data_IF_936002287469
#
_entry.id   IF_936002287469
#
_cell.length_a   1.000
_cell.length_b   1.000
_cell.length_c   1.000
_cell.angle_alpha   90.00
_cell.angle_beta   90.00
_cell.angle_gamma   90.00
#
_symmetry.space_group_name_H-M   'P 1'
#
loop_
_entity.id
_entity.type
_entity.pdbx_description
1 polymer ?
#
# COMPACT_ATOMS: atom_id res chain seq x y z
N UNK A 1 20.35 -5.57 -9.13
CA UNK A 1 18.84 -6.14 -9.46
C UNK A 1 17.46 -6.39 -8.41
N UNK A 2 16.83 -5.66 -8.07
CA UNK A 2 15.93 -5.37 -7.11
C UNK A 2 14.73 -5.81 -7.78
N UNK A 3 14.22 -6.98 -7.89
CA UNK A 3 12.96 -7.37 -8.70
C UNK A 3 11.98 -7.12 -7.69
N UNK A 4 10.41 -6.57 -8.11
CA UNK A 4 9.39 -6.28 -7.21
C UNK A 4 9.17 -7.88 -6.78
N UNK A 5 9.44 -8.23 -5.95
CA UNK A 5 8.84 -9.58 -5.22
C UNK A 5 7.49 -9.23 -4.50
N UNK A 6 6.45 -9.87 -4.85
CA UNK A 6 4.99 -10.00 -4.59
C UNK A 6 5.32 -10.38 -2.95
N UNK A 7 4.40 -10.35 -1.94
CA UNK A 7 4.28 -11.14 -0.71
C UNK A 7 4.15 -12.67 -1.56
N UNK A 8 3.59 -12.91 -2.37
CA UNK A 8 3.22 -14.32 -2.92
C UNK A 8 4.62 -15.21 -3.54
N UNK A 9 5.77 -14.17 -3.49
CA UNK A 9 6.69 -14.58 -3.96
C UNK A 9 7.42 -15.31 -3.12
N UNK A 10 7.51 -14.68 -1.23
CA UNK A 10 8.02 -14.68 -0.33
C UNK A 10 7.53 -15.90 0.73
N UNK A 11 6.10 -15.97 0.14
CA UNK A 11 5.04 -17.39 0.54
C UNK A 11 6.20 -18.33 0.22
N UNK A 12 6.34 -18.48 -1.29
CA UNK A 12 6.69 -19.88 -1.49
C UNK A 12 8.12 -19.87 -1.22
N UNK A 13 9.24 -18.99 -0.93
CA UNK A 13 10.59 -18.75 -0.38
C UNK A 13 10.18 -18.90 1.05
N UNK A 14 9.68 -18.92 1.96
CA UNK A 14 9.22 -19.24 3.01
C UNK A 14 9.01 -20.58 3.48
N UNK A 15 7.96 -21.18 2.31
CA UNK A 15 7.83 -22.59 2.28
C UNK A 15 9.27 -23.49 2.42
N UNK A 16 9.78 -23.20 1.38
CA UNK A 16 11.17 -23.37 0.70
C UNK A 16 12.33 -23.87 2.28
N UNK A 17 12.49 -22.56 2.65
CA UNK A 17 13.69 -22.02 3.85
C UNK A 17 13.14 -22.89 4.51
N UNK A 18 11.37 -22.62 4.92
CA UNK A 18 11.22 -23.84 6.41
C UNK A 18 11.06 -25.59 6.25
N UNK A 19 11.01 -26.03 4.56
CA UNK A 19 11.17 -27.20 4.65
C UNK A 19 12.84 -27.77 4.44
N UNK A 20 13.63 -26.86 3.99
CA UNK A 20 15.21 -27.15 4.11
C UNK A 20 16.36 -26.85 4.91
N UNK A 21 15.88 -25.56 5.86
CA UNK A 21 16.75 -25.41 6.56
C UNK A 21 16.23 -24.87 7.88
N UNK A 22 15.28 -24.31 8.07
CA UNK A 22 14.96 -24.05 9.35
C UNK A 22 13.51 -24.54 9.82
N UNK A 23 12.77 -25.16 10.53
CA UNK A 23 10.80 -25.55 10.66
C UNK A 23 10.41 -24.41 11.43
N UNK A 24 10.78 -23.30 12.10
CA UNK A 24 10.41 -22.29 12.70
C UNK A 24 9.82 -21.08 11.93
N UNK A 25 10.80 -21.00 10.83
CA UNK A 25 10.76 -20.03 9.65
C UNK A 25 9.38 -19.97 8.94
N UNK A 26 8.46 -18.87 9.32
CA UNK A 26 6.96 -18.51 8.71
C UNK A 26 7.10 -17.43 8.33
N UNK A 27 6.51 -17.10 7.21
CA UNK A 27 6.13 -15.71 6.79
C UNK A 27 5.03 -15.05 7.83
N UNK A 28 5.60 -13.99 8.26
CA UNK A 28 4.64 -13.10 9.56
C UNK A 28 3.68 -12.37 8.46
N UNK A 29 2.63 -12.54 7.32
CA UNK A 29 1.58 -12.02 6.50
C UNK A 29 0.98 -11.45 7.39
N UNK A 30 0.23 -12.46 8.70
CA UNK A 30 -1.16 -12.00 9.67
C UNK A 30 -0.41 -10.97 9.95
N UNK A 31 0.53 -10.90 10.74
CA UNK A 31 1.07 -9.58 11.92
C UNK A 31 1.25 -8.41 10.97
N UNK A 32 2.21 -8.80 9.60
CA UNK A 32 2.39 -7.31 8.88
C UNK A 32 1.39 -6.60 8.53
N UNK A 33 0.60 -7.69 8.41
CA UNK A 33 -0.99 -6.84 7.45
C UNK A 33 -1.83 -6.53 9.20
N UNK A 34 -1.91 -6.78 10.33
CA UNK A 34 -2.14 -5.97 11.05
C UNK A 34 -1.84 -5.17 11.71
N UNK A 35 -0.28 -5.01 11.60
CA UNK A 35 -0.01 -3.24 11.57
C UNK A 35 -0.15 -2.39 10.36
N UNK A 36 0.02 -2.88 9.53
CA UNK A 36 -0.24 -2.11 8.29
C UNK A 36 -1.78 -1.77 8.13
N UNK A 37 -2.91 -2.31 8.31
CA UNK A 37 -4.13 -1.93 8.76
C UNK A 37 -4.62 -1.22 9.79
N UNK A 38 -3.90 -1.94 10.99
CA UNK A 38 -4.46 -0.78 12.34
C UNK A 38 -3.58 0.19 12.72
N UNK A 39 -2.30 0.02 12.44
CA UNK A 39 -0.94 1.22 12.66
C UNK A 39 -0.75 2.11 12.02
N UNK A 40 -0.53 1.69 10.43
CA UNK A 40 0.05 2.25 9.98
C UNK A 40 -0.76 2.94 8.66
N UNK A 41 -2.13 2.30 7.79
CA UNK A 41 -3.39 3.07 7.81
C UNK A 41 -3.47 4.41 7.67
N UNK A 42 -4.15 4.11 9.52
CA UNK A 42 -5.20 5.38 9.86
C UNK A 42 -3.78 6.56 10.30
N UNK A 43 -2.97 6.61 10.66
CA UNK A 43 -1.93 7.16 10.54
C UNK A 43 -1.96 7.99 9.13
N UNK A 44 -1.16 7.39 7.98
CA UNK A 44 -1.37 7.84 7.07
C UNK A 44 -2.39 8.40 6.47
N UNK A 45 -3.81 7.97 6.51
CA UNK A 45 -5.47 8.65 5.97
C UNK A 45 -5.48 10.05 7.32
N UNK A 46 -4.79 10.06 8.36
CA UNK A 46 -4.54 11.74 8.94
C UNK A 46 -4.11 12.36 8.60
N UNK A 47 -2.80 11.65 8.15
CA UNK A 47 -1.53 12.76 7.50
C UNK A 47 -2.12 13.38 6.17
N UNK A 48 -2.80 12.67 5.37
CA UNK A 48 -2.98 12.54 4.06
C UNK A 48 -4.56 13.63 4.02
N UNK A 49 -5.34 13.78 5.47
CA UNK A 49 -6.45 14.55 5.59
C UNK A 49 -5.89 15.57 5.47
N UNK A 50 -5.19 16.15 7.04
CA UNK A 50 -4.41 17.27 7.24
C UNK A 50 -3.39 18.19 6.29
N UNK A 51 -3.02 17.11 4.97
CA UNK A 51 -2.53 17.61 4.20
C UNK A 51 -2.72 18.41 3.09
N UNK A 52 -4.36 17.43 2.44
CA UNK A 52 -5.33 18.12 2.09
C UNK A 52 -5.74 19.52 2.31
N UNK A 53 -6.22 19.82 3.96
CA UNK A 53 -7.14 20.52 4.62
C UNK A 53 -6.17 21.54 4.05
N UNK A 54 -4.91 21.59 3.91
CA UNK A 54 -4.05 22.83 3.81
C UNK A 54 -3.95 22.83 2.53
N UNK A 55 -3.96 22.27 1.23
CA UNK A 55 -3.21 22.48 0.07
C UNK A 55 -4.65 23.16 -0.84
N UNK A 56 -3.96 24.50 -1.56
CA UNK A 56 -5.20 25.33 -2.20
C UNK A 56 -5.47 24.69 -3.74
N UNK A 57 -4.64 23.35 -4.37
CA UNK A 57 -5.17 22.63 -5.29
C UNK A 57 -4.43 21.55 -5.19
N UNK A 58 -5.48 20.79 -5.46
CA UNK A 58 -5.45 18.73 -4.96
C UNK A 58 -6.38 18.76 -6.50
N UNK A 59 -5.41 17.64 -7.73
CA UNK A 59 -5.85 17.15 -8.53
C UNK A 59 -6.03 15.46 -8.64
N UNK A 60 -7.30 14.89 -8.36
CA UNK A 60 -7.75 13.55 -8.26
C UNK A 60 -7.81 13.02 -9.70
N UNK A 61 -7.21 11.79 -9.83
CA UNK A 61 -7.03 10.83 -11.39
C UNK A 61 -7.56 9.65 -10.48
N UNK A 62 -8.43 9.12 -11.56
CA UNK A 62 -8.59 7.95 -11.20
C UNK A 62 -8.64 6.76 -12.86
N UNK A 63 -7.83 5.64 -12.56
CA UNK A 63 -7.93 5.16 -13.82
C UNK A 63 -8.49 3.42 -13.97
N UNK A 64 -9.48 2.90 -14.41
CA UNK A 64 -9.52 1.80 -14.76
C UNK A 64 -8.76 0.77 -14.58
N UNK A 65 -8.36 0.13 -13.62
CA UNK A 65 -7.29 -1.34 -14.25
C UNK A 65 -8.54 -2.40 -14.67
N UNK A 66 -8.45 -3.54 -15.23
CA UNK A 66 -9.22 -4.80 -15.32
C UNK A 66 -7.89 -5.52 -15.39
N UNK A 67 -8.01 -6.90 -14.23
CA UNK A 67 -7.16 -7.56 -14.47
C UNK A 67 -7.59 -8.96 -14.16
N UNK A 68 -8.00 -9.78 -15.32
CA UNK A 68 -9.42 -10.69 -15.50
C UNK A 68 -10.47 -10.75 -14.91
N UNK A 69 -11.13 -10.74 -14.06
CA UNK A 69 -12.19 -10.71 -13.56
C UNK A 69 -12.75 -9.58 -12.79
N UNK A 70 -11.33 -9.24 -11.64
CA UNK A 70 -11.61 -7.85 -11.14
C UNK A 70 -11.34 -6.76 -11.61
N UNK A 71 -12.24 -5.67 -11.80
CA UNK A 71 -11.68 -4.33 -11.89
C UNK A 71 -11.91 -3.13 -10.64
N UNK A 72 -10.51 -3.13 -10.69
CA UNK A 72 -9.97 -2.28 -9.49
C UNK A 72 -9.90 -0.86 -10.33
N UNK A 73 -10.26 0.74 -9.34
CA UNK A 73 -10.53 1.85 -9.49
C UNK A 73 -10.08 2.50 -8.75
N UNK A 74 -7.89 2.59 -8.54
CA UNK A 74 -7.44 3.45 -7.62
C UNK A 74 -7.39 4.70 -8.10
N UNK A 75 -8.03 5.80 -6.74
CA UNK A 75 -7.78 7.07 -6.69
C UNK A 75 -5.95 7.74 -6.44
N UNK A 76 -6.10 8.29 -7.52
CA UNK A 76 -4.83 8.79 -7.04
C UNK A 76 -4.61 10.32 -6.61
N UNK A 77 -4.25 10.91 -5.35
CA UNK A 77 -4.39 12.34 -5.14
C UNK A 77 -3.30 12.86 -5.12
N UNK A 78 -2.98 13.97 -5.84
CA UNK A 78 -1.85 15.00 -6.46
C UNK A 78 -1.87 16.10 -6.04
N UNK A 79 -1.41 16.54 -5.28
CA UNK A 79 -1.35 17.84 -4.32
C UNK A 79 0.25 18.46 -4.12
N UNK A 80 -0.06 20.02 -3.80
CA UNK A 80 1.37 20.74 -3.65
C UNK A 80 1.71 21.06 -2.44
N UNK A 81 2.70 20.43 -1.47
CA UNK A 81 3.03 21.04 0.00
C UNK A 81 4.24 21.95 -0.31
N UNK A 82 4.36 23.23 0.53
CA UNK A 82 5.45 24.11 0.24
C UNK A 82 6.86 24.06 0.32
N UNK A 83 7.09 23.04 1.39
CA UNK A 83 8.10 22.52 2.01
C UNK A 83 8.49 21.23 1.49
N UNK A 84 8.04 20.32 0.76
CA UNK A 84 7.83 18.69 0.03
C UNK A 84 7.96 19.00 -1.41
N UNK A 85 7.30 19.67 -2.07
CA UNK A 85 7.32 19.64 -3.13
C UNK A 85 5.78 18.78 -3.66
N UNK A 86 5.62 18.41 -4.79
CA UNK A 86 4.31 17.74 -4.95
C UNK A 86 4.43 16.56 -4.60
N UNK A 87 3.54 15.98 -3.96
CA UNK A 87 2.88 14.83 -3.46
C UNK A 87 2.15 13.75 -4.44
N UNK A 88 1.85 12.79 -4.13
CA UNK A 88 0.89 11.77 -4.83
C UNK A 88 0.99 10.48 -4.13
N UNK A 89 -0.36 10.26 -3.94
CA UNK A 89 -0.72 9.14 -2.75
C UNK A 89 -1.88 8.23 -3.53
N UNK A 90 -1.94 7.14 -3.49
CA UNK A 90 -2.78 6.35 -4.00
C UNK A 90 -3.51 5.89 -2.97
N UNK A 91 -4.96 5.64 -2.71
CA UNK A 91 -6.08 4.80 -2.59
C UNK A 91 -6.74 3.94 -3.32
N UNK A 92 -6.52 3.09 -2.34
CA UNK A 92 -7.35 1.89 -3.21
C UNK A 92 -9.07 2.04 -2.57
N UNK A 93 -10.18 2.41 -3.80
CA UNK A 93 -11.26 2.10 -3.21
C UNK A 93 -12.15 0.48 -3.31
N UNK A 94 -11.78 -0.32 -2.17
CA UNK A 94 -12.99 -2.26 -2.42
C UNK A 94 -14.33 -1.81 -1.68
N UNK A 95 -14.89 -2.34 -2.41
CA UNK A 95 -16.37 -2.86 -2.68
C UNK A 95 -16.71 -3.22 -0.86
N UNK A 96 -15.94 -3.21 -0.34
CA UNK A 96 -16.23 -4.06 1.15
C UNK A 96 -15.62 -3.88 2.17
N UNK A 97 -14.89 -2.65 2.47
CA UNK A 97 -14.33 -1.81 3.37
C UNK A 97 -13.72 -0.41 3.01
N UNK A 98 -13.72 0.65 4.10
CA UNK A 98 -13.25 1.71 3.75
C UNK A 98 -12.04 1.91 3.26
N UNK A 99 -11.40 3.11 2.55
CA UNK A 99 -10.14 2.97 1.75
C UNK A 99 -9.12 2.56 2.41
N UNK A 100 -8.14 1.34 1.65
CA UNK A 100 -7.08 0.98 1.92
C UNK A 100 -5.95 2.17 1.13
N UNK A 101 -4.57 2.73 1.79
CA UNK A 101 -4.19 3.85 1.48
C UNK A 101 -3.10 2.12 1.17
N UNK A 102 -2.66 2.33 -0.62
CA UNK A 102 -1.34 1.41 -0.94
C UNK A 102 -0.38 2.60 -0.63
N UNK A 103 0.64 2.51 0.47
CA UNK A 103 2.00 2.22 0.98
C UNK A 103 2.28 1.87 0.46
N UNK A 104 3.12 2.51 -0.43
CA UNK A 104 4.20 1.69 -1.57
C UNK A 104 5.71 1.84 -0.46
N UNK A 105 5.50 0.68 0.51
CA UNK A 105 6.78 0.57 1.34
C UNK A 105 8.00 0.27 0.39
N UNK A 106 8.64 0.81 -0.37
CA UNK A 106 9.70 0.86 -0.91
C UNK A 106 10.55 0.79 0.24
N UNK A 107 10.86 -0.39 1.32
CA UNK A 107 11.93 -0.22 2.24
C UNK A 107 13.10 -0.60 2.07
N UNK A 108 14.27 0.52 2.15
CA UNK A 108 15.20 0.84 1.23
C UNK A 108 16.26 -0.80 2.16
#
# INVERSE_FOLDING_TARGET
MQGNHSFRFNDCASKLIHSCFESKFTCARTKSEAIVVNVLTPTAMKELKDDLDKSNCITILNDASNQGNKKTYPIVVRYFQPYVGVQVKILDLQDHNPVRLLLSMSIT
#
